data_IF_703106383690
#
_entry.id   IF_703106383690
#
_cell.length_a   1.000
_cell.length_b   1.000
_cell.length_c   1.000
_cell.angle_alpha   90.00
_cell.angle_beta   90.00
_cell.angle_gamma   90.00
#
_symmetry.space_group_name_H-M   'P 1'
#
loop_
_entity.id
_entity.type
_entity.pdbx_description
1 polymer ?
#
# COMPACT_ATOMS: atom_id res chain seq x y z
N UNK A 1 13.11 65.82 -84.21
CA UNK A 1 12.89 65.37 -82.98
C UNK A 1 11.84 64.81 -82.60
N UNK A 2 12.65 63.96 -81.30
CA UNK A 2 12.27 62.72 -80.14
C UNK A 2 10.09 63.04 -80.07
N UNK A 3 9.82 62.02 -80.87
CA UNK A 3 9.21 60.82 -79.82
C UNK A 3 7.91 60.70 -79.10
N UNK A 4 7.00 60.38 -79.13
CA UNK A 4 5.74 59.70 -78.21
C UNK A 4 6.54 59.29 -76.96
N UNK A 5 5.50 59.13 -75.89
CA UNK A 5 4.72 59.18 -75.01
C UNK A 5 4.43 57.71 -74.69
N UNK A 6 3.86 57.61 -73.98
CA UNK A 6 3.30 56.23 -73.03
C UNK A 6 4.63 55.03 -72.58
N UNK A 7 4.47 54.59 -71.70
CA UNK A 7 3.96 53.54 -70.61
C UNK A 7 4.48 52.14 -71.08
N UNK A 8 5.25 51.68 -70.47
CA UNK A 8 5.53 50.20 -69.49
C UNK A 8 6.70 49.55 -68.81
N UNK A 9 6.37 48.81 -67.41
CA UNK A 9 6.07 47.87 -66.79
C UNK A 9 7.73 47.42 -66.79
N UNK A 10 8.04 47.18 -65.82
CA UNK A 10 9.66 45.70 -65.43
C UNK A 10 9.62 46.12 -64.08
N UNK A 11 9.00 45.09 -62.93
CA UNK A 11 8.85 43.64 -62.82
C UNK A 11 10.29 43.28 -62.24
N UNK A 12 10.92 43.30 -61.22
CA UNK A 12 11.96 42.64 -60.74
C UNK A 12 11.62 41.79 -59.34
N UNK A 13 10.82 40.59 -59.97
CA UNK A 13 10.31 39.95 -58.35
C UNK A 13 11.48 38.68 -58.33
N UNK A 14 11.59 38.98 -57.19
CA UNK A 14 12.31 37.67 -56.20
C UNK A 14 10.93 36.90 -55.77
N UNK A 15 11.00 35.69 -55.49
CA UNK A 15 10.30 35.28 -55.05
C UNK A 15 9.89 34.93 -53.77
N UNK A 16 8.75 35.05 -52.94
CA UNK A 16 8.71 34.50 -51.82
C UNK A 16 7.77 33.20 -51.99
N UNK A 17 8.87 31.84 -52.09
CA UNK A 17 8.15 30.43 -52.08
C UNK A 17 7.06 30.90 -50.73
N UNK A 18 6.09 30.90 -50.73
CA UNK A 18 5.58 30.42 -49.58
C UNK A 18 4.80 29.07 -49.48
N UNK A 19 5.18 28.14 -48.79
CA UNK A 19 4.96 27.23 -48.90
C UNK A 19 3.63 27.03 -48.41
N UNK A 20 2.63 26.64 -49.53
CA UNK A 20 1.45 26.76 -49.40
C UNK A 20 0.93 25.03 -48.81
N UNK A 21 0.83 25.34 -47.29
CA UNK A 21 0.42 24.55 -46.56
C UNK A 21 -0.76 24.14 -46.82
N UNK A 22 -1.26 22.62 -47.68
CA UNK A 22 -2.72 22.89 -47.92
C UNK A 22 -3.28 22.10 -46.53
N UNK A 23 -4.17 23.34 -46.55
CA UNK A 23 -5.61 22.56 -45.33
C UNK A 23 -6.51 22.27 -45.80
N UNK A 24 -6.06 20.63 -45.99
CA UNK A 24 -7.49 19.56 -46.92
C UNK A 24 -8.08 19.50 -45.60
N UNK A 25 -9.90 19.97 -45.99
CA UNK A 25 -11.00 19.95 -44.65
C UNK A 25 -11.26 18.38 -44.47
N UNK A 26 -11.19 18.41 -43.20
CA UNK A 26 -11.52 17.10 -42.54
C UNK A 26 -13.53 16.63 -43.43
N UNK A 27 -13.23 15.40 -43.66
CA UNK A 27 -14.45 14.81 -44.40
C UNK A 27 -15.59 14.78 -43.54
N UNK A 28 -16.90 14.64 -43.56
CA UNK A 28 -17.83 14.14 -42.89
C UNK A 28 -17.50 12.87 -41.91
N UNK A 29 -16.66 11.99 -42.81
CA UNK A 29 -16.83 10.64 -42.04
C UNK A 29 -14.99 10.43 -41.29
N UNK A 30 -14.32 11.32 -41.31
CA UNK A 30 -12.83 11.48 -40.63
C UNK A 30 -13.55 12.51 -39.83
N UNK A 31 -14.45 13.13 -39.52
CA UNK A 31 -14.94 14.04 -38.04
C UNK A 31 -15.99 13.02 -37.67
N UNK A 32 -16.31 11.98 -37.76
CA UNK A 32 -17.07 10.96 -36.96
C UNK A 32 -16.04 9.55 -36.33
N UNK A 33 -14.75 9.04 -37.22
CA UNK A 33 -14.21 8.45 -37.19
C UNK A 33 -13.03 8.79 -35.85
N UNK A 34 -12.60 10.08 -36.16
CA UNK A 34 -12.32 11.10 -34.96
C UNK A 34 -12.90 11.31 -33.69
N UNK A 35 -14.27 11.12 -33.98
CA UNK A 35 -15.02 11.48 -32.56
C UNK A 35 -14.96 10.16 -31.86
N UNK A 36 -14.89 9.42 -32.60
CA UNK A 36 -14.85 7.73 -31.90
C UNK A 36 -13.55 7.60 -31.14
N UNK A 37 -12.61 7.56 -32.34
CA UNK A 37 -11.49 7.46 -31.47
C UNK A 37 -11.06 8.25 -30.03
N UNK A 38 -11.31 9.50 -30.09
CA UNK A 38 -11.32 10.23 -28.85
C UNK A 38 -12.16 10.06 -27.79
N UNK A 39 -13.86 9.39 -28.04
CA UNK A 39 -14.56 8.87 -26.75
C UNK A 39 -13.63 7.28 -26.41
N UNK A 40 -13.11 6.58 -27.63
CA UNK A 40 -12.18 5.66 -26.91
C UNK A 40 -10.87 5.97 -26.18
N UNK A 41 -10.44 6.59 -26.08
CA UNK A 41 -9.04 6.71 -25.82
C UNK A 41 -9.54 7.92 -24.14
N UNK A 42 -10.72 8.57 -24.26
CA UNK A 42 -11.17 8.66 -22.97
C UNK A 42 -11.88 8.25 -21.93
N UNK A 43 -12.52 6.75 -22.69
CA UNK A 43 -12.97 5.73 -21.82
C UNK A 43 -11.47 4.85 -21.60
N UNK A 44 -10.94 4.49 -22.29
CA UNK A 44 -9.25 4.07 -22.04
C UNK A 44 -8.46 4.74 -20.44
N UNK A 45 -8.74 6.16 -20.83
CA UNK A 45 -8.06 7.18 -19.95
C UNK A 45 -8.65 6.94 -18.45
N UNK A 46 -10.02 6.97 -18.29
CA UNK A 46 -10.90 6.67 -17.36
C UNK A 46 -10.61 5.70 -16.79
N UNK A 47 -10.25 4.34 -17.62
CA UNK A 47 -10.12 3.15 -17.00
C UNK A 47 -8.63 2.71 -16.47
N UNK A 48 -8.42 3.48 -17.07
CA UNK A 48 -6.84 3.71 -16.74
C UNK A 48 -6.35 4.32 -15.17
N UNK A 49 -7.38 5.44 -15.46
CA UNK A 49 -7.17 5.69 -13.64
C UNK A 49 -7.95 5.36 -12.54
N UNK A 50 -8.75 4.56 -13.15
CA UNK A 50 -9.74 3.19 -11.94
C UNK A 50 -8.70 2.32 -11.51
N UNK A 51 -8.16 1.73 -12.75
CA UNK A 51 -7.53 0.74 -12.48
C UNK A 51 -5.92 0.93 -12.12
N UNK A 52 -5.50 2.34 -11.44
CA UNK A 52 -4.11 2.98 -11.82
C UNK A 52 -3.84 2.04 -9.76
N UNK A 53 -2.89 1.52 -10.11
CA UNK A 53 -2.66 0.93 -8.32
C UNK A 53 -2.37 2.24 -7.73
N UNK A 54 -2.92 3.05 -6.72
CA UNK A 54 -2.37 3.86 -6.21
C UNK A 54 -3.20 5.49 -6.17
N UNK A 55 -4.44 5.43 -6.82
CA UNK A 55 -5.26 5.96 -6.60
C UNK A 55 -6.86 5.64 -7.36
N UNK A 56 -6.87 4.45 -7.49
CA UNK A 56 -8.48 3.32 -8.03
C UNK A 56 -9.01 3.16 -6.66
N UNK A 57 -10.16 3.04 -6.47
CA UNK A 57 -11.10 3.06 -5.21
C UNK A 57 -10.51 1.37 -4.40
N UNK A 58 -9.98 0.65 -5.00
CA UNK A 58 -9.74 -0.33 -4.68
C UNK A 58 -8.98 -0.25 -3.61
N UNK A 59 -7.70 0.81 -3.72
CA UNK A 59 -6.97 1.45 -2.48
C UNK A 59 -7.79 2.13 -1.43
N UNK A 60 -8.77 2.70 -1.46
CA UNK A 60 -9.80 2.92 -0.57
C UNK A 60 -10.51 1.79 -0.04
N UNK A 61 -10.91 0.45 -0.48
CA UNK A 61 -11.79 -0.48 -0.04
C UNK A 61 -10.49 -1.21 1.20
N UNK A 62 -9.15 -1.11 0.32
CA UNK A 62 -7.72 -2.13 1.22
C UNK A 62 -7.59 -1.49 2.33
N UNK A 63 -7.74 0.08 2.14
CA UNK A 63 -7.41 0.89 3.76
C UNK A 63 -8.21 0.64 4.23
N UNK A 64 -9.51 0.41 4.38
CA UNK A 64 -10.81 0.46 5.32
C UNK A 64 -10.94 -1.06 5.53
N UNK A 65 -10.47 -1.85 4.90
CA UNK A 65 -10.17 -3.53 5.25
C UNK A 65 -8.86 -3.72 6.58
N UNK A 66 -7.48 -2.81 6.46
CA UNK A 66 -6.40 -2.67 6.82
C UNK A 66 -7.19 -1.72 8.25
N UNK A 67 -7.99 -0.93 8.19
CA UNK A 67 -8.29 0.31 9.52
C UNK A 67 -9.05 -1.03 10.53
N UNK A 68 -10.30 -1.87 9.78
CA UNK A 68 -11.36 -2.60 10.55
C UNK A 68 -10.43 -3.63 11.24
N UNK A 69 -8.95 -4.35 10.18
CA UNK A 69 -8.36 -5.44 11.29
C UNK A 69 -7.73 -5.15 12.25
N UNK A 70 -6.70 -3.64 11.84
CA UNK A 70 -5.98 -3.14 13.03
C UNK A 70 -6.81 -2.68 14.48
N UNK A 71 -8.25 -2.29 13.89
CA UNK A 71 -9.57 -1.92 15.56
C UNK A 71 -9.46 -3.24 16.19
N UNK A 72 -9.36 -4.11 15.41
CA UNK A 72 -9.61 -5.63 15.87
C UNK A 72 -8.48 -6.19 16.64
N UNK A 73 -7.04 -5.96 16.28
CA UNK A 73 -6.01 -6.53 16.44
C UNK A 73 -5.54 -5.28 18.22
N UNK A 74 -6.25 -4.12 17.73
CA UNK A 74 -5.97 -3.65 18.71
C UNK A 74 -6.70 -3.99 20.20
N UNK A 75 -8.35 -4.13 19.74
CA UNK A 75 -9.25 -4.69 21.36
C UNK A 75 -8.30 -5.73 21.94
N UNK A 76 -8.43 -6.32 20.75
CA UNK A 76 -7.56 -8.13 21.08
C UNK A 76 -6.19 -7.84 22.19
N UNK A 77 -5.12 -6.66 22.07
CA UNK A 77 -4.20 -6.31 22.54
C UNK A 77 -4.79 -6.09 23.91
N UNK A 78 -5.85 -4.71 23.94
CA UNK A 78 -6.31 -4.52 24.51
C UNK A 78 -6.53 -5.06 25.61
N UNK A 79 -7.39 -6.64 25.46
CA UNK A 79 -8.28 -7.25 26.35
C UNK A 79 -6.76 -8.14 26.89
N UNK A 80 -5.86 -8.63 26.44
CA UNK A 80 -4.52 -9.37 26.74
C UNK A 80 -3.95 -8.58 28.12
N UNK A 81 -3.65 -7.39 27.61
CA UNK A 81 -3.27 -6.19 28.53
C UNK A 81 -3.95 -6.50 29.67
N UNK A 82 -5.40 -6.25 29.75
CA UNK A 82 -6.36 -5.83 31.07
C UNK A 82 -5.89 -7.54 31.80
N UNK A 83 -5.89 -8.42 31.15
CA UNK A 83 -5.35 -10.07 31.82
C UNK A 83 -4.56 -9.99 32.33
N UNK A 84 -3.12 -9.36 31.72
CA UNK A 84 -2.25 -9.60 32.01
C UNK A 84 -1.98 -8.55 33.22
N UNK A 85 -2.60 -7.36 33.41
CA UNK A 85 -2.44 -6.75 34.57
C UNK A 85 -2.57 -7.29 35.75
N UNK A 86 -4.20 -8.26 35.06
CA UNK A 86 -4.94 -8.89 36.67
C UNK A 86 -4.04 -9.93 37.52
N UNK A 87 -3.29 -10.38 36.33
CA UNK A 87 -2.71 -11.84 36.73
C UNK A 87 -1.22 -11.51 37.52
N UNK A 88 -0.65 -10.03 36.92
CA UNK A 88 0.43 -9.05 38.02
C UNK A 88 -0.25 -8.54 39.25
N UNK A 89 -1.51 -7.91 39.41
CA UNK A 89 -2.13 -7.82 40.47
C UNK A 89 -1.88 -9.30 41.54
N UNK A 90 -2.63 -10.26 40.41
CA UNK A 90 -2.64 -11.09 41.92
C UNK A 90 -1.57 -12.12 42.08
N UNK A 91 -0.21 -11.94 41.17
CA UNK A 91 0.59 -12.30 41.64
C UNK A 91 1.66 -11.47 42.80
N UNK A 92 0.94 -10.31 42.77
CA UNK A 92 1.44 -9.10 43.57
C UNK A 92 0.58 -9.04 45.19
N UNK A 93 -0.49 -9.36 44.93
CA UNK A 93 -1.23 -9.48 46.32
C UNK A 93 -1.46 -10.60 47.00
N UNK A 94 -1.23 -11.73 46.10
CA UNK A 94 -1.46 -12.90 47.08
C UNK A 94 0.33 -13.67 46.85
N UNK A 95 0.80 -13.40 48.14
CA UNK A 95 1.87 -14.85 48.28
C UNK A 95 1.90 -16.22 48.17
N UNK A 96 0.46 -16.51 48.55
CA UNK A 96 0.06 -18.00 48.50
C UNK A 96 -0.04 -18.67 46.88
N UNK A 97 -0.62 -17.43 45.97
CA UNK A 97 -0.55 -17.33 44.63
C UNK A 97 0.65 -17.87 44.53
N UNK A 98 1.90 -17.09 44.17
CA UNK A 98 3.00 -17.09 44.12
C UNK A 98 4.11 -18.11 44.62
N UNK A 99 4.03 -18.36 45.82
CA UNK A 99 4.75 -20.13 46.52
C UNK A 99 4.03 -21.45 45.57
N UNK A 100 2.61 -21.15 45.31
CA UNK A 100 2.32 -22.32 44.56
C UNK A 100 2.65 -22.56 43.08
N UNK A 101 2.73 -21.08 42.25
CA UNK A 101 2.97 -21.23 40.82
C UNK A 101 4.99 -21.47 41.02
N UNK A 102 5.91 -20.88 41.69
CA UNK A 102 7.04 -21.30 42.20
C UNK A 102 7.36 -22.23 41.90
N UNK A 103 6.47 -23.00 42.87
CA UNK A 103 6.87 -24.30 43.24
C UNK A 103 6.44 -25.38 42.00
N UNK A 104 5.11 -24.91 41.18
CA UNK A 104 4.18 -25.80 40.20
C UNK A 104 5.44 -25.76 38.78
N UNK A 105 5.60 -24.49 38.57
CA UNK A 105 5.75 -24.02 37.35
C UNK A 105 7.28 -24.00 36.70
N UNK A 106 8.27 -23.52 37.94
CA UNK A 106 9.68 -23.51 38.70
C UNK A 106 10.32 -24.18 39.22
N UNK A 107 9.76 -24.85 39.93
CA UNK A 107 10.75 -26.08 40.72
C UNK A 107 11.26 -25.42 41.51
N UNK A 108 10.56 -23.98 42.33
CA UNK A 108 11.96 -23.61 42.57
C UNK A 108 11.51 -23.47 44.65
N UNK A 109 12.13 -23.76 45.38
CA UNK A 109 12.12 -23.40 47.21
C UNK A 109 12.37 -22.38 47.46
N UNK A 110 11.53 -22.08 48.92
CA UNK A 110 12.36 -21.05 49.61
C UNK A 110 13.69 -21.25 49.82
N UNK A 111 14.45 -19.90 49.91
CA UNK A 111 15.78 -19.95 50.85
C UNK A 111 16.49 -20.74 51.58
N UNK A 112 15.09 -21.15 52.81
CA UNK A 112 15.40 -22.08 53.90
C UNK A 112 14.81 -23.81 53.34
N UNK A 113 14.41 -23.77 52.54
CA UNK A 113 13.83 -25.31 52.07
C UNK A 113 15.18 -25.96 51.60
N UNK A 114 15.21 -27.40 51.38
CA UNK A 114 15.99 -28.22 50.47
C UNK A 114 15.83 -29.65 50.04
N UNK A 115 15.81 -29.98 48.93
CA UNK A 115 15.73 -31.00 48.26
C UNK A 115 16.39 -31.88 49.05
N UNK A 116 15.25 -33.37 49.30
CA UNK A 116 16.28 -34.75 49.74
C UNK A 116 15.99 -35.86 48.58
N UNK A 117 16.74 -36.22 47.94
CA UNK A 117 16.75 -37.05 46.71
C UNK A 117 17.24 -38.54 47.83
N UNK A 118 16.26 -39.31 47.72
CA UNK A 118 16.40 -40.66 48.25
C UNK A 118 16.82 -41.96 47.05
N UNK A 119 18.52 -41.60 46.39
CA UNK A 119 18.92 -42.58 45.65
C UNK A 119 18.37 -44.35 46.61
N UNK A 120 17.89 -44.81 45.49
CA UNK A 120 17.00 -46.42 46.37
C UNK A 120 18.67 -47.04 45.91
N UNK A 121 19.09 -47.63 47.84
CA UNK A 121 20.16 -48.10 47.76
C UNK A 121 20.45 -48.90 46.52
N UNK A 122 21.95 -48.96 46.04
CA UNK A 122 22.37 -49.69 45.36
C UNK A 122 22.92 -50.98 45.98
N UNK A 123 21.90 -52.12 45.64
CA UNK A 123 22.59 -53.19 46.28
C UNK A 123 23.37 -54.22 45.45
N UNK A 124 24.93 -53.98 46.07
CA UNK A 124 26.26 -54.34 45.55
C UNK A 124 25.72 -55.63 45.48
N UNK A 125 25.09 -56.12 44.75
CA UNK A 125 25.89 -57.85 44.15
C UNK A 125 27.26 -58.56 44.26
N UNK A 126 27.20 -59.31 45.57
CA UNK A 126 28.04 -60.03 45.94
C UNK A 126 28.63 -60.95 44.62
N UNK A 127 29.76 -60.87 44.57
CA UNK A 127 30.34 -61.87 43.74
C UNK A 127 30.74 -62.96 44.09
#
# INVERSE_FOLDING_TARGET
MAWCGFGHRGAGEKGVMTAQRSRKGLSRQERRTLRRVILLFLALGLLWLLLAPGRGLLRYRNLQQRVRTLAEENQDLERRNAELQQEIERLRSDDAYLEELARKKYGLLRENESVYDFEPAKKKKKK
#
